data_IF_920299795845
#
_entry.id   IF_920299795845
#
_cell.length_a   1.000
_cell.length_b   1.000
_cell.length_c   1.000
_cell.angle_alpha   90.00
_cell.angle_beta   90.00
_cell.angle_gamma   90.00
#
_symmetry.space_group_name_H-M   'P 1'
#
loop_
_entity.id
_entity.type
_entity.pdbx_description
1 polymer ?
#
# COMPACT_ATOMS: atom_id res chain seq x y z
N UNK A 1 14.89 5.95 -4.63
CA UNK A 1 13.85 6.95 -3.87
C UNK A 1 12.41 6.21 -4.30
N UNK A 2 11.80 6.12 -4.70
CA UNK A 2 10.65 6.06 -5.59
C UNK A 2 9.89 4.65 -4.93
N UNK A 3 11.39 3.58 -4.96
CA UNK A 3 11.06 2.44 -4.07
C UNK A 3 10.82 2.35 -2.71
N UNK A 4 11.29 3.10 -1.90
CA UNK A 4 10.95 3.42 0.05
C UNK A 4 9.48 4.00 -0.12
N UNK A 5 9.26 5.22 -0.84
CA UNK A 5 8.05 5.25 -1.18
C UNK A 5 6.63 4.38 -0.84
N UNK A 6 7.12 3.12 -2.04
CA UNK A 6 6.34 2.04 -2.23
C UNK A 6 6.42 1.15 -1.56
N UNK A 7 7.31 0.76 -0.98
CA UNK A 7 6.96 -0.61 0.03
C UNK A 7 7.66 -0.10 1.06
N UNK A 8 8.14 1.14 1.57
CA UNK A 8 8.45 0.90 3.05
C UNK A 8 8.07 2.02 4.14
N UNK A 9 7.43 3.28 2.84
CA UNK A 9 6.84 4.00 3.75
C UNK A 9 4.82 3.71 4.04
N UNK A 10 4.66 3.45 5.55
CA UNK A 10 3.47 3.05 5.97
C UNK A 10 2.77 4.21 5.55
N UNK A 11 1.19 3.91 5.20
CA UNK A 11 0.44 5.14 4.88
C UNK A 11 -0.37 5.12 6.45
N UNK A 12 -0.44 5.90 7.54
CA UNK A 12 -1.44 6.05 8.35
C UNK A 12 -2.72 6.24 8.17
N UNK A 13 -3.65 6.98 7.49
CA UNK A 13 -4.81 7.24 7.06
C UNK A 13 -4.92 6.16 6.25
N UNK A 14 -4.83 5.37 5.97
CA UNK A 14 -5.11 3.96 4.73
C UNK A 14 -4.34 2.18 5.53
N UNK A 15 -5.24 1.84 6.95
CA UNK A 15 -5.19 1.28 7.81
C UNK A 15 -3.72 0.82 7.59
N UNK A 16 -2.57 1.80 7.57
CA UNK A 16 -1.12 1.47 8.30
C UNK A 16 -0.56 0.19 7.17
N UNK A 17 -0.94 0.34 5.67
CA UNK A 17 -0.26 -0.41 4.46
C UNK A 17 0.59 0.48 3.36
N UNK A 18 1.34 -0.13 3.08
CA UNK A 18 2.57 0.16 2.05
C UNK A 18 1.44 0.80 1.03
N UNK A 19 2.10 1.74 0.09
CA UNK A 19 1.20 1.72 -1.11
C UNK A 19 0.86 0.19 -2.21
N UNK A 20 2.22 -0.49 -2.26
CA UNK A 20 2.06 -1.90 -3.13
C UNK A 20 0.96 -2.67 -2.89
N UNK A 21 1.05 -2.60 -0.58
CA UNK A 21 0.10 -3.83 -0.61
C UNK A 21 -1.13 -3.12 0.08
N UNK A 22 -1.81 -1.65 -0.42
CA UNK A 22 -2.71 -1.05 0.17
C UNK A 22 -3.73 -1.58 -1.76
N UNK A 23 -2.67 -1.34 -3.12
CA UNK A 23 -3.09 -1.51 -4.01
C UNK A 23 -3.38 -2.91 -4.35
N UNK A 24 -2.55 -4.13 -3.95
CA UNK A 24 -3.04 -5.67 -4.07
C UNK A 24 -4.30 -5.83 -3.25
N UNK A 25 -4.44 -4.84 -1.93
CA UNK A 25 -5.73 -5.32 -1.10
C UNK A 25 -6.97 -4.93 -1.73
N UNK A 26 -6.73 -3.69 -2.55
CA UNK A 26 -7.91 -3.21 -3.41
C UNK A 26 -7.89 -4.02 -4.44
N UNK A 27 -7.18 -5.03 -5.06
CA UNK A 27 -7.47 -5.62 -6.03
C UNK A 27 -8.06 -6.90 -6.19
N UNK A 28 -8.07 -7.11 -4.73
CA UNK A 28 -8.31 -8.46 -4.13
C UNK A 28 -9.90 -8.40 -3.63
N UNK A 29 -10.09 -6.95 -2.76
CA UNK A 29 -11.35 -6.69 -2.63
C UNK A 29 -12.36 -6.80 -4.08
N UNK A 30 -12.20 -6.16 -5.16
CA UNK A 30 -12.36 -6.27 -6.03
C UNK A 30 -12.78 -7.17 -7.38
N UNK A 31 -12.60 -8.66 -6.56
CA UNK A 31 -12.78 -10.07 -7.29
C UNK A 31 -13.70 -11.13 -6.42
#
# INVERSE_FOLDING_TARGET
YIDYYNNDRYQWNLKKMTPVLYRNHLLKESA
#
